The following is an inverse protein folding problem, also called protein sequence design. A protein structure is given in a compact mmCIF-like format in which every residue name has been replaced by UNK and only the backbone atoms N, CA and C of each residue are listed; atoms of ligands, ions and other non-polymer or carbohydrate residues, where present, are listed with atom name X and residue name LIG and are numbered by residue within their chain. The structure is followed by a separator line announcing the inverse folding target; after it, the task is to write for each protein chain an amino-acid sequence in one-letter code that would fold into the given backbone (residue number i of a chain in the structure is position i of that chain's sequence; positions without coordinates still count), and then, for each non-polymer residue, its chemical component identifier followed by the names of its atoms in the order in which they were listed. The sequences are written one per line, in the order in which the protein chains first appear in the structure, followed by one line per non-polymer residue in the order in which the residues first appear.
data_IF_663852853802
#
_entry.id   IF_663852853802
#
_cell.length_a   1.000
_cell.length_b   1.000
_cell.length_c   1.000
_cell.angle_alpha   90.00
_cell.angle_beta   90.00
_cell.angle_gamma   90.00
#
_symmetry.space_group_name_H-M   'P 1'
#
loop_
_entity.id
_entity.type
_entity.pdbx_description
1 polymer ?
#
# COMPACT_ATOMS: atom_id res chain seq x y z
N UNK A 1 9.98 50.10 -10.73
CA UNK A 1 10.44 48.88 -10.49
C UNK A 1 8.83 48.20 -10.37
N UNK A 2 8.19 48.51 -9.32
CA UNK A 2 6.59 48.17 -9.11
C UNK A 2 5.97 47.39 -10.15
N UNK A 3 6.08 48.89 -11.29
CA UNK A 3 4.58 48.50 -12.31
C UNK A 3 5.58 47.37 -13.06
N UNK A 4 6.77 47.12 -13.65
CA UNK A 4 7.18 46.18 -14.32
C UNK A 4 6.71 44.74 -13.82
N UNK A 5 7.17 44.74 -12.38
CA UNK A 5 7.18 43.11 -11.50
C UNK A 5 5.55 42.68 -11.70
N UNK A 6 4.63 44.01 -11.94
CA UNK A 6 3.15 43.92 -11.48
C UNK A 6 2.58 43.06 -13.16
N UNK A 7 3.33 43.72 -14.14
CA UNK A 7 2.85 43.53 -15.70
C UNK A 7 3.24 42.18 -15.97
N UNK A 8 4.60 42.25 -15.54
CA UNK A 8 5.13 40.11 -15.63
C UNK A 8 4.52 39.37 -14.55
N UNK A 9 3.84 40.05 -13.82
CA UNK A 9 3.34 38.65 -12.48
C UNK A 9 1.69 38.29 -13.47
N UNK A 10 1.10 39.52 -13.66
CA UNK A 10 0.29 39.53 -14.86
C UNK A 10 0.28 38.45 -16.07
N UNK A 11 1.48 38.67 -16.63
CA UNK A 11 1.68 38.02 -17.74
C UNK A 11 1.73 36.39 -17.61
N UNK A 12 2.36 36.04 -16.38
CA UNK A 12 2.55 34.72 -16.12
C UNK A 12 1.20 34.25 -15.54
N UNK A 13 0.26 34.81 -15.02
CA UNK A 13 -0.76 34.35 -14.36
C UNK A 13 -2.15 33.98 -15.68
N UNK A 14 -1.82 34.94 -16.81
CA UNK A 14 -2.17 34.85 -18.59
C UNK A 14 -2.33 33.66 -19.00
N UNK A 15 -0.61 33.56 -18.95
CA UNK A 15 -0.06 32.33 -19.45
C UNK A 15 -0.30 31.06 -18.59
N UNK A 16 -0.40 30.56 -17.54
CA UNK A 16 -0.62 29.83 -16.40
C UNK A 16 -2.21 29.44 -16.75
N UNK A 17 -2.78 30.12 -16.82
CA UNK A 17 -4.51 30.26 -17.26
C UNK A 17 -4.33 29.42 -18.32
N UNK A 18 -4.46 30.08 -19.39
CA UNK A 18 -4.19 29.37 -20.94
C UNK A 18 -3.91 28.39 -20.64
N UNK A 19 -2.44 27.92 -20.42
CA UNK A 19 -2.44 26.26 -19.88
C UNK A 19 -3.39 24.81 -19.36
N UNK A 20 -3.65 25.99 -18.06
CA UNK A 20 -4.57 25.08 -17.62
C UNK A 20 -5.87 24.87 -18.67
N UNK A 21 -6.50 26.11 -18.73
CA UNK A 21 -7.44 25.79 -20.30
C UNK A 21 -7.69 24.73 -21.05
N UNK A 22 -6.27 24.94 -21.61
CA UNK A 22 -5.34 23.79 -22.91
C UNK A 22 -5.56 22.17 -22.09
N UNK A 23 -4.41 22.21 -21.01
CA UNK A 23 -4.88 20.84 -20.17
C UNK A 23 -5.97 20.23 -19.95
N UNK A 24 -7.33 21.30 -19.70
CA UNK A 24 -8.20 20.78 -19.39
C UNK A 24 -8.93 20.43 -20.57
N UNK A 25 -8.88 20.82 -21.78
CA UNK A 25 -9.83 20.74 -23.49
C UNK A 25 -9.10 19.08 -23.67
N UNK A 26 -7.83 19.19 -23.75
CA UNK A 26 -6.74 17.82 -23.89
C UNK A 26 -7.40 16.71 -22.93
N UNK A 27 -7.62 16.82 -21.67
CA UNK A 27 -8.23 15.71 -20.71
C UNK A 27 -9.41 15.38 -21.05
N UNK A 28 -10.21 16.16 -21.04
CA UNK A 28 -11.41 15.86 -21.89
C UNK A 28 -11.95 15.15 -23.12
N UNK A 29 -10.92 15.50 -24.13
CA UNK A 29 -10.89 14.68 -25.26
C UNK A 29 -10.43 13.74 -25.27
N UNK A 30 -9.09 13.53 -24.38
CA UNK A 30 -8.72 11.69 -24.14
C UNK A 30 -9.80 10.80 -23.11
N UNK A 31 -10.50 11.48 -22.42
CA UNK A 31 -11.21 10.76 -21.99
C UNK A 31 -12.61 10.35 -22.33
N UNK A 32 -13.12 11.10 -23.43
CA UNK A 32 -14.26 11.21 -24.44
C UNK A 32 -13.85 10.01 -25.72
N UNK A 33 -12.82 9.55 -25.99
CA UNK A 33 -12.37 8.69 -26.33
C UNK A 33 -13.25 6.99 -25.80
N UNK A 34 -13.23 6.70 -24.93
CA UNK A 34 -13.73 5.17 -23.87
C UNK A 34 -15.10 5.55 -22.65
N UNK A 35 -16.04 5.00 -22.91
CA UNK A 35 -17.18 5.36 -21.80
C UNK A 35 -16.22 5.10 -20.35
N UNK A 36 -15.05 4.11 -19.91
CA UNK A 36 -14.67 4.04 -19.01
C UNK A 36 -13.57 4.90 -18.20
N UNK A 37 -12.78 6.36 -19.41
CA UNK A 37 -12.33 7.40 -19.12
C UNK A 37 -13.14 8.27 -18.81
N UNK A 38 -14.45 9.12 -19.27
CA UNK A 38 -15.68 9.94 -18.90
C UNK A 38 -15.81 9.28 -17.67
N UNK A 39 -16.41 8.03 -17.01
CA UNK A 39 -16.38 7.92 -15.66
C UNK A 39 -15.32 7.94 -14.73
N UNK A 40 -14.25 7.76 -15.20
CA UNK A 40 -13.25 8.29 -13.85
C UNK A 40 -13.10 9.84 -14.26
N UNK A 41 -13.47 10.65 -15.05
CA UNK A 41 -13.11 11.81 -14.94
C UNK A 41 -14.45 12.15 -14.41
N UNK A 42 -15.66 12.41 -14.40
CA UNK A 42 -16.64 12.68 -13.70
C UNK A 42 -16.55 11.72 -12.35
N UNK A 43 -15.51 10.85 -11.87
CA UNK A 43 -15.86 10.27 -10.64
C UNK A 43 -14.67 11.57 -10.16
N UNK A 44 -13.64 11.92 -10.40
CA UNK A 44 -12.71 12.85 -10.10
C UNK A 44 -13.04 14.35 -9.87
N UNK A 45 -14.12 14.80 -10.57
CA UNK A 45 -14.96 16.10 -10.58
C UNK A 45 -15.90 16.07 -9.56
N UNK A 46 -16.29 15.26 -8.96
CA UNK A 46 -17.65 14.95 -8.37
C UNK A 46 -17.02 15.64 -7.22
N UNK A 47 -15.93 14.56 -7.07
CA UNK A 47 -15.11 14.84 -4.99
C UNK A 47 -15.34 13.95 -4.43
N UNK A 48 -16.53 12.89 -4.85
CA UNK A 48 -17.03 12.07 -4.13
C UNK A 48 -15.88 11.43 -3.39
N UNK A 49 -15.46 11.08 -2.07
CA UNK A 49 -15.26 10.24 -1.47
C UNK A 49 -15.37 8.91 -2.24
N UNK A 50 -14.58 8.30 -2.16
CA UNK A 50 -14.65 6.70 -2.70
C UNK A 50 -15.64 5.85 -1.64
N UNK A 51 -16.48 4.94 -1.87
CA UNK A 51 -16.98 4.47 -0.70
C UNK A 51 -16.29 3.51 -0.21
N UNK A 52 -16.07 3.75 1.07
CA UNK A 52 -15.39 3.11 1.95
C UNK A 52 -16.33 1.68 2.06
N UNK A 53 -15.76 0.76 1.66
CA UNK A 53 -16.38 -0.91 2.21
C UNK A 53 -15.66 -0.94 3.77
N UNK A 54 -17.15 -1.31 3.94
CA UNK A 54 -16.77 -1.99 5.53
C UNK A 54 -15.69 -3.04 5.52
N UNK A 55 -15.02 -3.00 7.40
CA UNK A 55 -14.80 -4.69 6.93
C UNK A 55 -15.39 -5.52 8.55
N UNK A 56 -15.48 -6.68 8.16
CA UNK A 56 -16.11 -7.26 9.35
C UNK A 56 -15.30 -7.54 10.40
N UNK A 57 -15.83 -6.97 11.76
CA UNK A 57 -14.76 -7.47 12.87
C UNK A 57 -15.37 -8.63 13.84
N UNK A 58 -14.57 -9.75 14.44
CA UNK A 58 -14.74 -10.48 15.08
C UNK A 58 -16.14 -11.11 15.27
N UNK A 59 -16.89 -10.04 15.76
CA UNK A 59 -18.44 -10.02 16.41
C UNK A 59 -19.55 -10.10 15.03
N UNK A 60 -18.78 -9.83 13.97
CA UNK A 60 -19.51 -10.15 12.50
C UNK A 60 -20.39 -8.34 12.45
N UNK A 61 -19.72 -7.47 13.01
CA UNK A 61 -20.29 -6.25 12.95
C UNK A 61 -19.45 -5.27 11.92
N UNK A 62 -20.06 -4.90 11.07
CA UNK A 62 -19.43 -3.51 10.05
C UNK A 62 -18.80 -2.68 10.35
N UNK A 63 -17.51 -2.44 9.92
CA UNK A 63 -16.53 -1.24 10.55
C UNK A 63 -16.20 -0.79 9.59
N UNK A 64 -16.62 0.70 9.65
CA UNK A 64 -15.95 1.76 8.51
C UNK A 64 -14.95 2.76 8.94
N UNK A 65 -14.64 3.00 10.10
CA UNK A 65 -13.34 4.48 10.33
C UNK A 65 -12.38 3.49 10.04
N UNK A 66 -11.26 4.28 9.81
CA UNK A 66 -10.02 4.18 9.74
C UNK A 66 -9.53 3.10 10.96
N UNK A 67 -10.02 3.52 12.16
CA UNK A 67 -9.26 3.42 13.34
C UNK A 67 -10.04 1.54 14.05
N UNK A 68 -10.91 1.73 13.56
CA UNK A 68 -11.77 0.31 14.18
C UNK A 68 -11.19 -0.75 12.98
N UNK A 69 -10.89 -0.09 11.50
CA UNK A 69 -10.20 -0.86 10.79
C UNK A 69 -8.70 -1.70 10.70
N UNK A 70 -8.21 -0.58 11.77
CA UNK A 70 -6.68 -1.10 12.17
C UNK A 70 -7.11 -1.88 13.15
N UNK A 71 -7.94 -2.20 14.10
CA UNK A 71 -7.91 -2.91 15.47
C UNK A 71 -8.06 -4.13 14.79
N UNK A 72 -9.48 -4.40 13.42
CA UNK A 72 -9.62 -5.76 12.62
C UNK A 72 -8.45 -6.51 12.21
N UNK A 73 -7.55 -5.38 11.88
CA UNK A 73 -6.11 -5.78 11.60
C UNK A 73 -4.93 -6.25 12.44
N UNK A 74 -4.93 -5.84 13.07
CA UNK A 74 -4.39 -5.99 14.76
C UNK A 74 -4.72 -6.99 15.49
N UNK A 75 -5.86 -7.49 15.51
CA UNK A 75 -6.51 -8.65 16.10
C UNK A 75 -6.19 -10.34 14.70
N UNK A 76 -6.66 -9.74 13.72
CA UNK A 76 -5.92 -10.70 12.53
C UNK A 76 -4.68 -11.31 12.82
N UNK A 77 -3.53 -10.16 12.66
CA UNK A 77 -2.20 -10.57 12.67
C UNK A 77 -2.23 -11.09 14.10
N UNK A 78 -2.41 -11.05 15.29
CA UNK A 78 -2.54 -11.42 16.69
C UNK A 78 -2.58 -12.73 16.71
N UNK A 79 -4.14 -13.19 15.73
CA UNK A 79 -4.29 -14.90 15.83
C UNK A 79 -3.51 -15.07 14.87
N UNK A 80 -3.03 -14.84 13.46
CA UNK A 80 -2.34 -15.67 12.69
C UNK A 80 -0.59 -15.86 13.61
N UNK A 81 -0.31 -15.01 14.02
CA UNK A 81 1.16 -14.73 14.82
C UNK A 81 1.52 -15.39 15.99
N UNK A 82 -0.10 -15.60 16.82
CA UNK A 82 0.49 -16.49 17.74
C UNK A 82 0.42 -17.73 17.36
N UNK A 83 1.11 -18.14 18.06
CA UNK A 83 1.78 -20.24 17.99
C UNK A 83 0.04 -20.53 18.71
N UNK A 84 -0.29 -21.22 17.96
CA UNK A 84 -0.91 -22.49 18.16
C UNK A 84 -0.91 -22.75 19.41
N UNK A 85 -1.20 -23.14 20.51
CA UNK A 85 -1.50 -23.47 21.58
C UNK A 85 -0.97 -25.20 21.42
N UNK A 86 0.13 -25.67 21.36
CA UNK A 86 0.57 -27.23 20.80
C UNK A 86 -0.04 -27.99 21.86
N UNK A 87 -0.84 -29.00 21.39
CA UNK A 87 -1.32 -29.74 22.45
C UNK A 87 -0.29 -31.11 22.63
N UNK A 88 0.91 -30.92 21.77
CA UNK A 88 2.07 -31.80 21.77
C UNK A 88 3.16 -30.99 22.41
N UNK A 89 3.34 -30.74 23.82
CA UNK A 89 4.25 -30.20 24.78
C UNK A 89 5.51 -30.58 24.24
N UNK A 90 5.72 -32.17 24.64
CA UNK A 90 7.11 -32.62 24.35
C UNK A 90 7.70 -32.62 23.03
N UNK A 91 6.71 -32.73 22.21
CA UNK A 91 7.32 -32.64 20.52
C UNK A 91 7.58 -31.03 20.77
N UNK A 92 7.39 -29.65 21.39
CA UNK A 92 7.47 -28.24 21.14
C UNK A 92 8.97 -28.36 21.78
N UNK A 93 9.20 -29.05 23.11
CA UNK A 93 10.60 -29.21 23.89
C UNK A 93 11.63 -29.82 23.15
N UNK A 94 11.45 -31.26 22.35
CA UNK A 94 11.81 -31.79 21.75
C UNK A 94 12.60 -30.78 20.34
N UNK A 95 11.57 -29.94 19.46
CA UNK A 95 12.06 -29.27 18.59
C UNK A 95 12.82 -28.08 18.97
N UNK A 96 12.26 -27.40 20.03
CA UNK A 96 13.56 -26.35 20.92
C UNK A 96 15.14 -26.71 21.24
N UNK A 97 15.06 -27.68 22.08
CA UNK A 97 16.01 -28.67 21.99
C UNK A 97 17.27 -28.92 20.92
N UNK A 98 16.57 -29.29 19.96
CA UNK A 98 16.94 -29.68 18.29
C UNK A 98 17.93 -28.26 17.66
N UNK A 99 16.79 -27.00 17.78
CA UNK A 99 17.11 -25.97 17.21
C UNK A 99 18.42 -25.23 18.14
N UNK A 100 18.39 -25.20 19.15
CA UNK A 100 19.34 -24.99 20.46
C UNK A 100 20.75 -25.20 20.19
N UNK A 101 20.87 -27.20 20.48
CA UNK A 101 22.10 -27.91 19.68
C UNK A 101 22.34 -27.33 17.94
N UNK A 102 21.40 -26.83 16.91
CA UNK A 102 21.86 -26.54 15.56
C UNK A 102 22.50 -25.42 15.64
N UNK A 103 22.23 -24.37 16.00
CA UNK A 103 22.65 -22.89 16.94
C UNK A 103 23.92 -22.91 17.33
N UNK A 104 24.23 -23.98 18.31
CA UNK A 104 25.23 -23.79 18.89
C UNK A 104 26.42 -25.06 18.70
N UNK A 105 25.99 -25.41 17.09
CA UNK A 105 26.80 -26.53 16.46
C UNK A 105 27.52 -25.36 16.18
N UNK A 106 29.35 -25.62 15.94
CA UNK A 106 30.39 -25.00 15.24
C UNK A 106 29.65 -25.16 13.48
N UNK A 107 29.25 -24.04 12.62
CA UNK A 107 29.18 -23.87 11.34
C UNK A 107 30.72 -25.06 11.08
N UNK A 108 30.64 -25.83 10.15
CA UNK A 108 31.20 -26.85 9.41
C UNK A 108 32.14 -26.27 8.40
N UNK A 109 33.76 -26.19 8.64
CA UNK A 109 34.50 -25.28 7.50
C UNK A 109 33.44 -25.47 5.69
N UNK A 110 33.17 -25.33 5.02
CA UNK A 110 32.44 -25.74 3.95
C UNK A 110 33.78 -26.14 3.12
N UNK A 111 32.70 -27.35 3.52
CA UNK A 111 33.63 -28.76 2.04
C UNK A 111 33.62 -27.67 0.79
N UNK A 112 35.22 -28.08 0.18
CA UNK A 112 35.75 -27.03 -1.58
C UNK A 112 34.76 -26.97 -1.97
N UNK A 113 34.98 -26.01 -2.62
CA UNK A 113 33.95 -25.31 -3.73
C UNK A 113 33.91 -26.23 -5.09
N UNK A 114 32.46 -26.57 -4.94
CA UNK A 114 31.75 -27.78 -6.15
C UNK A 114 32.58 -27.02 -7.35
N UNK A 115 33.69 -27.54 -8.12
CA UNK A 115 34.36 -27.38 -9.30
C UNK A 115 33.33 -27.61 -10.34
N UNK A 116 32.15 -26.77 -11.00
CA UNK A 116 31.60 -27.30 -12.29
C UNK A 116 32.69 -27.55 -13.04
N UNK A 117 32.47 -28.72 -13.66
CA UNK A 117 33.94 -29.17 -15.48
C UNK A 117 32.76 -27.88 -16.65
N UNK A 118 33.77 -27.93 -17.35
CA UNK A 118 32.86 -27.03 -18.38
C UNK A 118 32.32 -28.12 -19.31
#
# INVERSE_FOLDING_TARGET
MKTRLNALAAKISDALKTVAVESWHSAIERAGDDWSGMHRLCRQLSGRLSPISPLMASDGTPRYRAEDRAEIFADHLETQFTPHPTADVQHVETIERHLKNYFESPIAPTEDPVVFSP
#
